data_IF_902973803335
#
_entry.id   IF_902973803335
#
_cell.length_a   1.000
_cell.length_b   1.000
_cell.length_c   1.000
_cell.angle_alpha   90.00
_cell.angle_beta   90.00
_cell.angle_gamma   90.00
#
_symmetry.space_group_name_H-M   'P 1'
#
loop_
_entity.id
_entity.type
_entity.pdbx_description
1 polymer ?
#
# COMPACT_ATOMS: atom_id res chain seq x y z
N UNK A 1 -28.58 23.78 -9.29
CA UNK A 1 -28.66 24.68 -7.87
C UNK A 1 -27.17 25.28 -8.22
N UNK A 2 -26.62 26.78 -7.89
CA UNK A 2 -25.76 27.46 -7.81
C UNK A 2 -25.76 27.63 -6.36
N UNK A 3 -24.63 26.34 -5.63
CA UNK A 3 -24.50 26.63 -4.29
C UNK A 3 -22.66 28.21 -4.42
N UNK A 4 -22.88 29.05 -3.49
CA UNK A 4 -21.96 29.97 -3.33
C UNK A 4 -21.12 29.94 -1.44
N UNK A 5 -20.72 29.87 -1.60
CA UNK A 5 -19.37 29.54 -0.35
C UNK A 5 -18.51 30.57 -0.47
N UNK A 6 -18.66 30.72 0.93
CA UNK A 6 -17.01 31.84 0.89
C UNK A 6 -15.84 31.18 1.68
N UNK A 7 -15.56 29.54 1.25
CA UNK A 7 -14.46 28.90 1.34
C UNK A 7 -13.97 28.67 0.09
N UNK A 8 -12.60 28.60 -0.25
CA UNK A 8 -11.91 28.43 -1.65
C UNK A 8 -12.50 27.24 -2.14
N UNK A 9 -12.27 26.90 -3.39
CA UNK A 9 -12.73 25.86 -3.92
C UNK A 9 -11.56 24.43 -3.51
N UNK A 10 -10.53 25.00 -3.62
CA UNK A 10 -9.14 23.94 -2.89
C UNK A 10 -9.73 22.86 -1.30
N UNK A 11 -10.40 23.70 -0.34
CA UNK A 11 -11.13 23.26 0.68
C UNK A 11 -12.19 22.35 0.35
N UNK A 12 -13.09 22.41 -0.76
CA UNK A 12 -14.04 21.72 -0.78
C UNK A 12 -13.61 20.58 -1.68
N UNK A 13 -12.70 20.88 -2.71
CA UNK A 13 -11.96 19.38 -3.21
C UNK A 13 -11.07 18.40 -2.13
N UNK A 14 -10.68 19.15 -1.10
CA UNK A 14 -10.43 18.31 -0.19
C UNK A 14 -11.56 17.56 0.68
N UNK A 15 -12.63 18.10 1.11
CA UNK A 15 -13.92 17.64 1.69
C UNK A 15 -14.29 16.49 0.98
N UNK A 16 -14.52 16.81 -0.19
CA UNK A 16 -14.96 16.17 -1.79
C UNK A 16 -14.16 14.64 -1.75
N UNK A 17 -13.05 14.96 -1.81
CA UNK A 17 -12.06 13.34 -1.89
C UNK A 17 -12.13 12.76 -0.86
N UNK A 18 -12.20 13.03 0.44
CA UNK A 18 -12.70 12.98 1.68
C UNK A 18 -13.65 11.94 2.04
N UNK A 19 -14.58 12.44 1.33
CA UNK A 19 -16.05 12.07 1.29
C UNK A 19 -16.03 11.11 0.12
N UNK A 20 -15.36 11.18 -1.12
CA UNK A 20 -15.34 9.78 -1.77
C UNK A 20 -14.32 9.01 -1.60
N UNK A 21 -13.92 9.40 -0.76
CA UNK A 21 -12.69 7.72 -0.06
C UNK A 21 -13.70 7.22 0.57
N UNK A 22 -14.18 7.90 1.83
CA UNK A 22 -15.07 7.24 2.27
C UNK A 22 -16.36 6.56 2.70
N UNK A 23 -16.78 7.07 1.40
CA UNK A 23 -17.75 5.98 0.11
C UNK A 23 -17.24 4.95 -0.27
N UNK A 24 -16.63 5.02 -0.77
CA UNK A 24 -15.78 3.90 -1.42
C UNK A 24 -15.49 2.92 -0.80
N UNK A 25 -14.54 3.24 0.69
CA UNK A 25 -14.25 2.38 1.50
C UNK A 25 -15.01 1.79 1.99
N UNK A 26 -16.76 2.28 2.27
CA UNK A 26 -17.83 1.85 2.65
C UNK A 26 -18.74 0.66 2.02
N UNK A 27 -19.05 1.38 0.58
CA UNK A 27 -19.79 1.08 -0.18
C UNK A 27 -19.18 -0.11 -1.79
N UNK A 28 -17.83 -0.04 -1.46
CA UNK A 28 -17.27 -0.33 -3.13
C UNK A 28 -17.55 0.32 -3.91
N UNK A 29 -18.10 1.51 -4.29
CA UNK A 29 -18.36 2.60 -5.37
C UNK A 29 -17.34 3.38 -5.21
N UNK A 30 -16.76 3.16 -6.51
CA UNK A 30 -16.11 4.85 -6.76
C UNK A 30 -16.25 5.70 -7.26
N UNK A 31 -16.77 6.97 -7.28
CA UNK A 31 -17.06 8.29 -8.10
C UNK A 31 -15.61 9.76 -7.96
N UNK A 32 -15.86 10.30 -9.34
CA UNK A 32 -14.57 11.27 -9.01
C UNK A 32 -15.23 12.60 -9.62
N UNK A 33 -14.37 13.66 -8.73
CA UNK A 33 -14.87 14.70 -9.41
C UNK A 33 -14.39 15.37 -10.58
N UNK A 34 -14.80 15.94 -11.54
CA UNK A 34 -14.27 16.69 -12.47
C UNK A 34 -14.10 15.96 -13.74
N UNK A 35 -13.84 16.03 -14.69
CA UNK A 35 -13.90 15.27 -16.61
C UNK A 35 -14.66 14.60 -16.97
N UNK A 36 -14.70 14.61 -18.44
CA UNK A 36 -15.61 14.09 -19.16
C UNK A 36 -15.66 12.46 -19.55
N UNK A 37 -16.91 11.94 -19.95
CA UNK A 37 -17.28 10.70 -19.80
C UNK A 37 -16.43 9.42 -20.94
N UNK A 38 -14.80 9.46 -20.45
CA UNK A 38 -14.61 8.30 -20.74
C UNK A 38 -14.23 6.90 -19.71
N UNK A 39 -14.85 7.18 -18.55
CA UNK A 39 -15.56 6.43 -17.45
C UNK A 39 -16.74 6.57 -17.88
N UNK A 40 -17.06 5.43 -18.92
CA UNK A 40 -18.62 4.78 -18.54
C UNK A 40 -19.15 4.30 -17.13
N UNK A 41 -19.74 4.98 -16.61
CA UNK A 41 -20.51 4.17 -15.23
C UNK A 41 -21.28 2.94 -15.88
N UNK A 42 -20.59 2.01 -16.11
CA UNK A 42 -21.02 0.35 -15.71
C UNK A 42 -20.69 0.17 -14.02
N UNK A 43 -21.94 0.15 -13.90
CA UNK A 43 -22.10 -0.33 -12.53
C UNK A 43 -21.83 -1.89 -11.49
N UNK A 44 -20.49 -1.69 -11.32
CA UNK A 44 -20.17 -3.20 -10.66
C UNK A 44 -20.83 -3.35 -9.44
N UNK A 45 -21.93 -4.15 -9.99
CA UNK A 45 -22.24 -4.91 -8.45
C UNK A 45 -21.12 -5.52 -7.99
N UNK A 46 -20.86 -5.33 -7.02
CA UNK A 46 -20.31 -5.69 -5.68
C UNK A 46 -20.65 -5.68 -4.28
N UNK A 47 -22.16 -5.62 -4.45
CA UNK A 47 -22.85 -5.18 -3.28
C UNK A 47 -22.81 -5.66 -2.18
N UNK A 48 -21.45 -6.01 -1.41
CA UNK A 48 -21.45 -6.38 0.27
C UNK A 48 -20.60 -5.41 1.17
N UNK A 49 -20.74 -4.29 1.63
CA UNK A 49 -20.93 -4.09 2.70
C UNK A 49 -22.04 -3.01 2.91
N UNK A 50 -23.13 -3.85 3.74
CA UNK A 50 -24.43 -2.94 4.33
C UNK A 50 -24.19 -1.22 5.33
N UNK A 51 -24.42 -0.65 4.95
CA UNK A 51 -25.75 0.49 5.01
C UNK A 51 -25.37 1.62 3.99
N UNK A 52 -25.99 2.12 3.14
CA UNK A 52 -25.90 3.56 2.67
C UNK A 52 -26.68 4.01 3.79
N UNK A 53 -27.48 3.93 4.52
CA UNK A 53 -28.36 4.51 6.08
C UNK A 53 -27.20 4.74 6.95
N UNK A 54 -25.85 3.66 6.99
CA UNK A 54 -25.01 4.48 8.16
C UNK A 54 -23.93 4.95 7.70
N UNK A 55 -23.79 5.45 6.25
CA UNK A 55 -22.62 6.75 6.34
C UNK A 55 -23.11 7.99 6.36
N UNK A 56 -21.27 7.97 7.52
CA UNK A 56 -21.63 8.83 8.21
C UNK A 56 -20.72 10.04 7.38
N UNK A 57 -20.38 10.97 7.63
CA UNK A 57 -19.44 12.51 7.12
C UNK A 57 -18.23 12.07 7.27
N UNK A 58 -17.09 12.08 6.31
CA UNK A 58 -15.71 12.17 7.25
C UNK A 58 -15.54 12.72 7.70
N UNK A 59 -14.86 12.39 9.17
CA UNK A 59 -14.37 12.83 10.26
C UNK A 59 -12.62 13.15 9.97
N UNK A 60 -11.93 12.73 8.87
CA UNK A 60 -10.79 13.05 8.56
C UNK A 60 -10.62 13.32 7.12
N UNK A 61 -9.67 14.23 6.85
CA UNK A 61 -8.75 14.46 5.47
C UNK A 61 -8.30 14.01 4.74
N UNK A 62 -7.74 13.61 3.41
CA UNK A 62 -6.82 12.38 3.15
C UNK A 62 -6.44 13.30 1.81
N UNK A 63 -4.81 12.51 1.73
CA UNK A 63 -4.16 13.45 0.43
C UNK A 63 -4.88 12.94 -0.67
N UNK A 64 -4.85 13.36 -1.76
CA UNK A 64 -5.52 13.86 -2.79
C UNK A 64 -5.11 12.53 -3.38
N UNK A 65 -3.90 12.77 -4.04
CA UNK A 65 -3.23 11.42 -4.71
C UNK A 65 -3.36 9.76 -4.30
N UNK A 66 -3.36 9.91 -3.07
CA UNK A 66 -3.94 8.64 -2.35
C UNK A 66 -5.38 8.01 -2.46
N UNK A 67 -6.32 8.74 -2.40
CA UNK A 67 -7.72 8.78 -2.95
C UNK A 67 -7.71 8.81 -4.26
N UNK A 68 -6.76 9.53 -4.99
CA UNK A 68 -7.23 8.71 -6.49
C UNK A 68 -6.72 7.32 -6.70
N UNK A 69 -5.65 6.76 -6.22
CA UNK A 69 -5.43 5.84 -6.62
C UNK A 69 -6.40 4.41 -5.98
N UNK A 70 -6.41 4.88 -4.79
CA UNK A 70 -7.43 4.06 -3.82
C UNK A 70 -8.85 3.61 -4.95
N UNK A 71 -10.17 5.03 -5.23
CA UNK A 71 -10.82 4.95 -6.48
C UNK A 71 -10.64 4.48 -7.83
N UNK A 72 -9.22 4.63 -8.21
CA UNK A 72 -8.52 3.93 -9.59
C UNK A 72 -8.52 1.76 -9.20
N UNK A 73 -8.18 1.70 -7.74
CA UNK A 73 -8.27 0.46 -8.09
C UNK A 73 -10.00 0.29 -7.32
N UNK A 74 -10.54 0.23 -6.96
CA UNK A 74 -11.89 0.53 -6.41
C UNK A 74 -12.74 0.44 -7.89
N UNK A 75 -12.39 1.69 -8.67
CA UNK A 75 -13.13 1.15 -10.26
C UNK A 75 -12.40 0.38 -11.52
N UNK A 76 -11.45 -0.14 -11.14
CA UNK A 76 -10.48 -1.04 -12.00
C UNK A 76 -11.57 -2.60 -12.39
N UNK A 77 -11.55 -2.75 -13.65
CA UNK A 77 -12.14 -4.08 -14.43
C UNK A 77 -11.44 -4.80 -14.71
N UNK A 78 -9.65 -4.53 -14.73
CA UNK A 78 -8.85 -5.68 -14.72
C UNK A 78 -7.96 -5.59 -13.42
N UNK A 79 -8.00 -7.07 -12.91
CA UNK A 79 -6.89 -7.16 -11.94
C UNK A 79 -5.54 -6.64 -11.78
N UNK A 80 -5.09 -6.53 -13.17
CA UNK A 80 -3.73 -5.84 -13.01
C UNK A 80 -3.81 -4.59 -12.73
N UNK A 81 -4.72 -3.48 -13.03
CA UNK A 81 -4.75 -1.94 -12.74
C UNK A 81 -4.97 -2.08 -10.91
N UNK A 82 -6.34 -3.10 -10.98
CA UNK A 82 -6.58 -2.91 -9.27
C UNK A 82 -5.81 -3.33 -8.66
N UNK A 83 -4.59 -4.08 -8.89
CA UNK A 83 -3.41 -4.83 -7.59
C UNK A 83 -2.75 -3.26 -8.05
N UNK A 84 -2.16 -2.47 -9.11
CA UNK A 84 -1.16 -1.51 -9.21
C UNK A 84 -1.57 -0.30 -8.78
N UNK A 85 -2.71 0.06 -8.98
CA UNK A 85 -3.25 1.23 -8.19
C UNK A 85 -3.13 1.09 -6.56
N UNK A 86 -3.79 0.15 -5.98
CA UNK A 86 -3.22 -0.49 -4.51
C UNK A 86 -1.75 -0.31 -3.75
N UNK A 87 -0.93 -0.86 -4.88
CA UNK A 87 1.00 -0.52 -4.65
C UNK A 87 0.77 0.74 -4.52
N UNK A 88 0.76 1.35 -5.11
CA UNK A 88 0.75 2.75 -5.60
C UNK A 88 0.92 3.70 -4.50
N UNK A 89 0.06 3.37 -3.92
CA UNK A 89 -0.47 3.73 -1.87
C UNK A 89 0.74 3.59 -1.35
N UNK A 90 1.27 2.37 -1.57
CA UNK A 90 2.39 1.82 -0.25
C UNK A 90 3.95 2.60 -1.09
N UNK A 91 3.68 2.68 -2.25
CA UNK A 91 4.82 3.50 -3.46
C UNK A 91 5.32 5.12 -2.72
N UNK A 92 3.97 5.47 -2.38
CA UNK A 92 3.85 7.22 -2.20
C UNK A 92 5.09 7.05 -1.45
N UNK A 93 4.79 6.14 -0.10
CA UNK A 93 5.71 6.62 1.19
C UNK A 93 7.27 5.67 1.34
N UNK A 94 7.63 5.38 0.29
CA UNK A 94 9.04 4.55 -0.23
C UNK A 94 10.09 5.24 0.67
N UNK A 95 10.34 6.25 0.20
CA UNK A 95 11.43 7.02 0.01
C UNK A 95 10.77 7.79 1.70
N UNK A 96 10.11 8.20 2.01
CA UNK A 96 9.88 8.78 3.44
C UNK A 96 10.13 7.23 4.45
N UNK A 97 9.53 6.60 4.60
CA UNK A 97 10.11 5.20 5.44
C UNK A 97 11.33 4.82 5.70
N UNK A 98 12.12 4.95 4.59
CA UNK A 98 13.21 4.46 3.87
C UNK A 98 14.67 6.10 4.79
N UNK A 99 14.35 7.27 4.89
CA UNK A 99 14.60 8.62 5.28
C UNK A 99 14.72 8.20 6.63
N UNK A 100 13.55 7.83 7.60
CA UNK A 100 13.02 7.90 8.42
C UNK A 100 13.76 6.57 9.55
N UNK A 101 13.67 5.63 8.80
CA UNK A 101 14.45 4.09 8.94
C UNK A 101 16.17 4.57 9.37
N UNK A 102 16.75 5.52 7.73
CA UNK A 102 18.62 5.91 8.07
C UNK A 102 18.18 6.88 9.40
N UNK A 103 17.76 7.53 9.29
CA UNK A 103 17.60 8.20 10.52
C UNK A 103 17.72 8.08 11.77
N UNK A 104 17.23 7.09 11.83
CA UNK A 104 17.03 6.37 13.24
C UNK A 104 17.77 5.27 13.83
N UNK A 105 18.60 4.59 12.78
CA UNK A 105 19.98 3.77 12.75
C UNK A 105 20.86 4.79 13.11
N UNK A 106 20.97 6.15 12.24
CA UNK A 106 22.30 7.39 12.82
C UNK A 106 21.95 7.66 14.41
N UNK A 107 21.21 7.94 14.79
CA UNK A 107 20.21 8.23 15.90
C UNK A 107 20.77 7.45 16.80
N UNK A 108 20.40 5.98 16.79
CA UNK A 108 21.09 4.64 17.44
C UNK A 108 22.47 4.67 17.29
N UNK A 109 22.99 4.82 16.41
CA UNK A 109 24.33 4.75 16.47
C UNK A 109 25.48 6.00 17.42
N UNK A 110 24.61 7.08 17.00
CA UNK A 110 25.57 8.38 18.14
C UNK A 110 25.04 8.16 19.38
N UNK A 111 23.98 7.65 19.37
CA UNK A 111 23.51 7.64 21.60
C UNK A 111 24.08 6.42 22.14
N UNK A 112 24.93 5.19 21.14
CA UNK A 112 25.58 4.42 22.09
C UNK A 112 26.40 4.68 23.04
N UNK A 113 26.56 4.40 23.98
CA UNK A 113 27.44 4.42 25.00
C UNK A 113 28.60 4.35 24.92
N UNK A 114 28.71 3.50 23.93
CA UNK A 114 30.44 2.86 23.06
C UNK A 114 30.85 3.81 21.84
N UNK A 115 29.81 5.18 21.72
CA UNK A 115 30.44 5.88 20.98
C UNK A 115 30.85 7.36 20.76
N UNK A 116 32.03 7.29 20.37
CA UNK A 116 32.80 9.03 20.88
C UNK A 116 32.93 9.79 19.62
N UNK A 117 32.62 10.65 19.79
CA UNK A 117 32.47 12.03 18.98
C UNK A 117 34.46 12.10 18.70
N UNK A 118 35.27 12.02 19.45
CA UNK A 118 36.67 12.25 19.52
C UNK A 118 37.13 11.24 18.58
N UNK A 119 36.24 10.17 18.49
CA UNK A 119 36.95 8.84 17.48
C UNK A 119 36.81 8.71 15.96
N UNK A 120 37.58 9.25 15.19
CA UNK A 120 37.63 9.04 14.07
C UNK A 120 36.79 7.83 13.56
N UNK A 121 36.86 6.76 13.78
CA UNK A 121 36.94 5.35 13.33
C UNK A 121 35.17 5.56 13.63
N UNK A 122 34.70 6.00 14.67
CA UNK A 122 33.38 6.15 15.10
C UNK A 122 32.40 7.16 13.92
N UNK A 123 33.54 8.39 13.89
CA UNK A 123 32.32 8.90 12.50
C UNK A 123 32.47 8.15 11.20
N UNK A 124 33.63 7.42 11.18
CA UNK A 124 33.61 6.96 9.80
C UNK A 124 32.79 5.95 9.83
N UNK A 125 32.09 5.03 11.28
CA UNK A 125 31.00 4.32 10.98
C UNK A 125 29.93 4.87 10.44
N UNK A 126 29.18 5.75 10.83
CA UNK A 126 28.55 6.84 10.29
C UNK A 126 28.21 7.06 9.17
N UNK A 127 29.73 7.45 8.64
CA UNK A 127 30.00 7.83 7.27
C UNK A 127 29.71 6.33 6.47
N UNK A 128 29.98 5.29 6.89
CA UNK A 128 29.47 3.88 6.22
C UNK A 128 28.38 3.63 5.77
N UNK A 129 27.37 3.91 7.32
CA UNK A 129 26.22 3.65 7.36
C UNK A 129 25.03 4.29 6.34
N UNK A 130 25.72 5.70 5.99
CA UNK A 130 24.93 6.51 4.92
C UNK A 130 25.40 6.23 3.45
N UNK A 131 26.58 6.19 3.33
CA UNK A 131 27.30 5.87 2.41
C UNK A 131 26.79 4.39 1.64
N UNK A 132 26.46 3.30 2.51
CA UNK A 132 25.41 1.83 2.50
C UNK A 132 23.94 2.39 1.57
N UNK A 133 23.45 2.97 2.71
CA UNK A 133 22.11 3.66 2.40
C UNK A 133 21.87 4.30 0.89
N UNK A 134 22.80 5.11 0.77
CA UNK A 134 23.05 5.57 -0.70
C UNK A 134 23.14 4.91 -1.96
N UNK A 135 23.99 3.72 -1.42
CA UNK A 135 24.47 2.73 -2.65
C UNK A 135 23.07 2.07 -3.07
N UNK A 136 22.31 1.51 -2.09
CA UNK A 136 21.35 1.11 -2.57
C UNK A 136 20.04 2.00 -2.99
N UNK A 137 20.13 2.85 -3.31
CA UNK A 137 19.73 3.96 -3.96
C UNK A 137 20.09 4.07 -5.59
N UNK A 138 21.03 3.87 -5.92
CA UNK A 138 21.85 4.27 -7.10
C UNK A 138 21.60 2.68 -8.09
N UNK A 139 21.95 1.51 -8.07
CA UNK A 139 21.55 0.75 -8.86
C UNK A 139 20.20 0.70 -9.55
N UNK A 140 19.85 0.84 -10.65
CA UNK A 140 18.25 0.64 -11.45
C UNK A 140 17.12 1.37 -10.90
N UNK A 141 17.02 1.91 -10.27
CA UNK A 141 15.73 3.38 -9.92
C UNK A 141 15.13 3.24 -9.15
N UNK A 142 15.79 2.46 -7.80
CA UNK A 142 14.70 2.77 -6.69
C UNK A 142 15.64 2.96 -5.34
N UNK A 143 15.12 3.28 -4.03
CA UNK A 143 15.35 2.62 -2.85
C UNK A 143 15.44 0.77 -2.85
N UNK A 144 16.15 0.31 -2.22
CA UNK A 144 15.54 -1.56 -2.27
C UNK A 144 13.99 -1.59 -1.88
N UNK A 145 13.09 -1.87 -2.97
CA UNK A 145 11.98 -1.53 -2.60
C UNK A 145 11.24 -2.32 -2.13
N UNK A 146 11.41 -3.89 -1.81
CA UNK A 146 11.13 -4.90 -0.85
C UNK A 146 11.08 -4.69 0.16
N UNK A 147 12.04 -3.48 0.62
CA UNK A 147 12.90 -3.20 2.11
C UNK A 147 11.85 -2.13 2.35
N UNK A 148 11.74 -1.32 1.63
CA UNK A 148 10.33 0.07 1.81
C UNK A 148 9.27 -0.24 1.67
N UNK A 149 8.90 -1.48 1.22
CA UNK A 149 7.55 -1.84 1.61
C UNK A 149 7.31 -2.80 2.94
N UNK A 150 8.51 -3.58 3.46
CA UNK A 150 8.26 -3.63 4.77
C UNK A 150 8.39 -2.97 5.77
N UNK A 151 9.33 -1.79 5.43
CA UNK A 151 9.29 -0.41 6.82
C UNK A 151 7.75 0.39 6.29
N UNK A 152 7.03 0.36 5.22
CA UNK A 152 5.94 0.78 4.96
C UNK A 152 4.56 0.25 5.77
N UNK A 153 4.75 -1.60 6.02
CA UNK A 153 4.13 -2.01 6.69
C UNK A 153 4.03 -2.51 7.80
N UNK A 154 5.43 -2.05 8.39
CA UNK A 154 5.84 -2.00 9.53
C UNK A 154 5.26 -0.59 10.07
N UNK A 155 5.43 0.11 9.69
CA UNK A 155 4.84 1.79 9.78
C UNK A 155 3.44 1.86 9.83
N UNK A 156 2.26 1.27 9.00
CA UNK A 156 1.03 1.83 8.86
C UNK A 156 -0.05 0.57 8.88
N UNK A 157 0.85 -1.01 8.92
CA UNK A 157 0.02 -1.97 8.82
C UNK A 157 -0.35 -2.86 10.27
N UNK A 158 -1.27 -2.81 10.57
CA UNK A 158 -1.72 -3.51 11.88
C UNK A 158 -2.19 -5.29 11.04
N UNK A 159 -1.22 -5.92 11.66
CA UNK A 159 -1.34 -7.72 11.30
C UNK A 159 -2.89 -8.30 11.40
N UNK A 160 -3.41 -8.33 13.09
CA UNK A 160 -4.59 -8.32 13.63
C UNK A 160 -5.33 -7.74 12.86
N UNK A 161 -5.61 -6.85 12.45
CA UNK A 161 -6.73 -5.58 11.50
C UNK A 161 -6.97 -6.41 10.15
N UNK A 162 -5.20 -6.72 9.39
CA UNK A 162 -5.61 -6.84 8.15
C UNK A 162 -5.76 -8.74 8.13
N UNK A 163 -5.51 -9.23 9.49
CA UNK A 163 -6.60 -10.47 9.41
C UNK A 163 -8.08 -10.22 9.27
N UNK A 164 -8.49 -9.87 10.22
CA UNK A 164 -10.00 -9.33 10.63
C UNK A 164 -10.56 -9.08 9.50
N UNK A 165 -10.03 -7.95 8.34
CA UNK A 165 -9.96 -7.48 7.44
C UNK A 165 -10.77 -8.03 6.71
N UNK A 166 -9.55 -9.22 6.28
CA UNK A 166 -9.49 -10.30 5.06
C UNK A 166 -10.86 -11.68 5.17
N UNK A 167 -10.41 -11.98 6.58
CA UNK A 167 -11.33 -12.62 6.84
C UNK A 167 -13.16 -12.56 6.42
N UNK A 168 -13.07 -11.08 6.55
CA UNK A 168 -14.57 -10.89 6.84
C UNK A 168 -14.93 -10.64 5.44
N UNK A 169 -13.70 -10.53 4.46
CA UNK A 169 -14.41 -10.24 2.80
C UNK A 169 -14.10 -11.68 2.18
N UNK A 170 -13.12 -13.08 2.45
CA UNK A 170 -13.25 -14.48 2.50
C UNK A 170 -12.27 -14.92 3.25
N UNK A 171 -13.08 -15.92 4.18
CA UNK A 171 -12.83 -16.36 4.98
C UNK A 171 -11.40 -17.28 4.73
N UNK A 172 -11.32 -17.87 3.81
CA UNK A 172 -10.33 -18.50 3.24
C UNK A 172 -8.70 -18.05 2.45
N UNK A 173 -9.34 -16.72 2.71
CA UNK A 173 -7.72 -15.84 2.26
C UNK A 173 -6.90 -16.48 3.41
N UNK A 174 -6.78 -16.19 4.58
CA UNK A 174 -5.92 -15.85 5.19
C UNK A 174 -4.92 -17.91 5.52
N UNK A 175 -5.61 -18.59 5.69
CA UNK A 175 -5.39 -19.91 5.00
C UNK A 175 -4.53 -20.18 3.47
N UNK A 176 -5.57 -19.36 2.71
CA UNK A 176 -4.58 -19.57 1.28
C UNK A 176 -3.56 -18.90 1.42
N UNK A 177 -3.13 -17.98 1.89
CA UNK A 177 -1.99 -17.22 2.17
C UNK A 177 -1.04 -17.93 3.32
N UNK A 178 -1.21 -18.90 4.01
CA UNK A 178 -0.33 -19.63 4.76
C UNK A 178 0.27 -20.45 4.21
N UNK A 179 -0.71 -21.39 3.46
CA UNK A 179 -0.53 -22.50 2.86
C UNK A 179 -0.38 -22.46 1.53
N UNK A 180 -0.84 -21.66 0.87
CA UNK A 180 -0.87 -21.72 -0.85
C UNK A 180 0.72 -20.69 -1.34
N UNK A 181 1.35 -21.04 -2.31
CA UNK A 181 2.16 -19.85 -2.73
C UNK A 181 1.61 -19.14 -4.28
N UNK A 182 2.29 -18.34 -4.71
CA UNK A 182 1.56 -17.56 -6.04
C UNK A 182 2.54 -18.03 -7.21
N UNK A 183 2.28 -19.00 -7.40
CA UNK A 183 3.01 -19.55 -8.90
C UNK A 183 3.44 -18.22 -10.63
N UNK A 184 2.40 -18.31 -10.53
CA UNK A 184 2.66 -16.89 -11.23
C UNK A 184 3.35 -15.85 -11.37
N UNK A 185 3.53 -15.05 -9.71
CA UNK A 185 5.08 -14.51 -9.32
C UNK A 185 5.86 -15.19 -9.12
N UNK A 186 5.89 -16.40 -8.46
CA UNK A 186 7.23 -17.24 -7.86
C UNK A 186 7.36 -16.74 -5.78
N UNK A 187 5.87 -16.37 -5.80
CA UNK A 187 5.75 -15.60 -4.43
C UNK A 187 5.60 -16.91 -3.58
N UNK A 188 6.04 -17.17 -1.96
CA UNK A 188 5.95 -17.98 -1.16
C UNK A 188 4.90 -17.96 -0.72
N UNK A 189 4.48 -18.61 0.08
CA UNK A 189 3.39 -18.41 1.04
C UNK A 189 4.48 -17.75 2.64
N UNK A 190 2.93 -16.89 3.16
CA UNK A 190 3.10 -15.53 4.22
C UNK A 190 1.89 -15.83 5.33
N UNK A 191 2.41 -16.79 5.95
CA UNK A 191 1.35 -16.67 7.60
C UNK A 191 1.54 -15.33 8.09
N UNK A 192 -0.08 -14.63 7.83
CA UNK A 192 -0.65 -13.79 8.83
C UNK A 192 -0.63 -13.48 10.41
N UNK A 193 -1.12 -15.05 10.58
CA UNK A 193 -1.40 -15.44 11.92
C UNK A 193 -0.50 -16.68 12.50
N UNK A 194 0.13 -16.80 13.92
CA UNK A 194 0.58 -17.40 14.23
C UNK A 194 2.06 -17.41 14.29
N UNK A 195 2.86 -16.63 13.39
CA UNK A 195 3.89 -16.85 12.89
C UNK A 195 4.57 -15.26 13.95
N UNK A 196 5.83 -15.38 14.11
CA UNK A 196 6.64 -13.74 15.51
C UNK A 196 5.79 -12.83 13.96
N UNK A 197 5.98 -12.04 14.56
CA UNK A 197 4.99 -10.46 13.94
C UNK A 197 6.24 -10.18 12.80
N UNK A 198 7.43 -9.71 13.28
CA UNK A 198 8.57 -9.65 11.66
C UNK A 198 8.80 -10.68 11.02
N UNK A 199 8.51 -11.63 10.94
CA UNK A 199 8.27 -12.95 9.98
C UNK A 199 7.45 -13.00 9.19
N UNK A 200 6.15 -12.65 9.78
CA UNK A 200 4.94 -12.13 9.33
C UNK A 200 5.23 -11.27 8.27
N UNK A 201 5.52 -9.99 8.66
CA UNK A 201 5.66 -9.04 7.90
C UNK A 201 6.93 -8.86 6.85
N UNK A 202 7.70 -9.46 7.61
CA UNK A 202 9.03 -9.96 5.92
C UNK A 202 8.28 -10.46 4.82
N UNK A 203 7.41 -11.92 5.18
CA UNK A 203 7.04 -12.75 4.39
C UNK A 203 5.93 -12.19 3.39
N UNK A 204 4.85 -10.99 4.14
CA UNK A 204 4.03 -10.47 3.35
C UNK A 204 4.65 -9.67 2.59
N UNK A 205 5.99 -8.89 2.72
CA UNK A 205 6.21 -7.42 2.19
C UNK A 205 6.77 -8.28 0.45
N UNK A 206 7.57 -9.52 1.42
CA UNK A 206 8.19 -10.31 -0.12
C UNK A 206 7.12 -10.98 -1.22
N UNK A 207 5.93 -11.70 -0.48
CA UNK A 207 4.77 -12.03 -1.18
C UNK A 207 4.58 -10.70 -2.20
N UNK A 208 3.91 -9.51 -1.42
CA UNK A 208 3.16 -8.41 -2.38
C UNK A 208 4.52 -7.94 -2.84
N UNK A 209 5.42 -8.04 -2.89
CA UNK A 209 6.69 -7.01 -3.77
C UNK A 209 7.18 -8.48 -4.85
N UNK A 210 7.22 -9.67 -4.66
CA UNK A 210 7.10 -10.44 -5.64
C UNK A 210 6.11 -10.47 -6.93
N UNK A 211 4.57 -10.52 -6.48
CA UNK A 211 3.77 -9.63 -6.94
C UNK A 211 3.32 -8.96 -8.19
N UNK A 212 3.84 -7.80 -7.49
CA UNK A 212 4.27 -6.44 -8.10
C UNK A 212 5.30 -6.63 -9.13
N UNK A 213 6.58 -7.39 -9.38
CA UNK A 213 7.63 -7.38 -9.89
C UNK A 213 6.92 -8.22 -10.92
N UNK A 214 6.42 -9.65 -10.72
CA UNK A 214 5.33 -10.27 -11.96
C UNK A 214 4.88 -9.54 -12.57
N UNK A 215 4.26 -8.56 -11.78
CA UNK A 215 3.10 -7.94 -13.12
C UNK A 215 3.97 -6.24 -14.18
N UNK A 216 5.35 -5.96 -13.14
CA UNK A 216 6.06 -4.65 -14.03
C UNK A 216 6.98 -5.23 -15.10
N UNK A 217 7.32 -6.44 -14.55
CA UNK A 217 8.51 -7.35 -15.20
C UNK A 217 8.92 -8.19 -15.92
N UNK A 218 8.37 -7.85 -17.47
CA UNK A 218 7.74 -9.03 -17.82
C UNK A 218 8.96 -9.68 -19.44
N UNK A 219 10.46 -9.37 -19.07
CA UNK A 219 11.17 -9.95 -19.65
C UNK A 219 11.19 -11.24 -20.57
N UNK A 220 11.61 -11.20 -21.32
CA UNK A 220 11.48 -12.72 -22.18
C UNK A 220 12.55 -13.83 -21.90
N UNK A 221 12.17 -15.02 -21.44
CA UNK A 221 12.66 -15.60 -20.75
C UNK A 221 12.74 -15.77 -19.37
N UNK A 222 12.54 -15.15 -18.54
CA UNK A 222 12.40 -14.91 -17.40
C UNK A 222 10.95 -15.76 -16.54
N UNK A 223 11.08 -16.56 -15.91
CA UNK A 223 10.26 -16.77 -15.12
C UNK A 223 10.27 -16.56 -13.53
N UNK A 224 9.40 -16.40 -12.83
CA UNK A 224 7.87 -16.49 -12.92
C UNK A 224 7.44 -15.36 -13.66
N UNK A 225 6.51 -14.57 -13.92
CA UNK A 225 5.72 -14.21 -15.18
C UNK A 225 4.22 -14.22 -15.32
N UNK A 226 4.09 -12.66 -15.14
CA UNK A 226 2.16 -12.96 -15.34
C UNK A 226 1.75 -12.66 -16.35
N UNK A 227 1.19 -13.21 -17.17
CA UNK A 227 -0.12 -13.19 -18.20
C UNK A 227 -1.21 -13.28 -18.46
N UNK A 228 -2.01 -11.74 -19.25
CA UNK A 228 -3.11 -11.45 -18.97
C UNK A 228 -3.77 -12.09 -19.22
N UNK A 229 -4.87 -12.12 -18.68
CA UNK A 229 -6.16 -13.28 -18.75
C UNK A 229 -6.02 -14.97 -18.20
N UNK A 230 -4.53 -15.77 -18.64
CA UNK A 230 -4.23 -16.96 -17.64
C UNK A 230 -4.18 -16.74 -16.55
N UNK A 231 -3.59 -15.37 -15.92
CA UNK A 231 -3.17 -16.03 -14.31
C UNK A 231 -4.51 -14.43 -13.52
N UNK A 232 -5.76 -14.02 -14.07
CA UNK A 232 -6.39 -13.18 -13.87
C UNK A 232 -7.12 -13.64 -12.09
N UNK A 233 -7.36 -14.57 -12.11
CA UNK A 233 -7.95 -15.59 -11.17
C UNK A 233 -7.11 -15.51 -10.16
N UNK A 234 -5.82 -15.97 -10.27
CA UNK A 234 -4.59 -16.10 -9.17
C UNK A 234 -4.31 -15.08 -8.57
N UNK A 235 -4.00 -13.60 -9.56
CA UNK A 235 -4.22 -12.36 -9.31
C UNK A 235 -4.80 -11.38 -8.10
N UNK A 236 -6.34 -12.16 -8.65
CA UNK A 236 -7.77 -11.99 -7.78
C UNK A 236 -7.67 -12.27 -6.19
N UNK A 237 -6.77 -13.49 -5.93
CA UNK A 237 -6.65 -14.17 -4.57
C UNK A 237 -5.66 -13.34 -4.07
N UNK A 238 -4.56 -12.17 -4.50
CA UNK A 238 -3.77 -11.08 -3.94
C UNK A 238 -3.96 -10.02 -3.81
N UNK A 239 -4.94 -9.62 -4.75
CA UNK A 239 -5.57 -8.13 -4.62
C UNK A 239 -5.76 -7.69 -3.15
N UNK A 240 -6.98 -8.75 -2.44
CA UNK A 240 -7.13 -8.27 -1.10
C UNK A 240 -6.45 -7.52 0.28
N UNK A 241 -4.99 -8.79 -0.17
CA UNK A 241 -3.87 -8.27 0.66
C UNK A 241 -3.25 -6.96 0.45
N UNK A 242 -3.56 -6.49 -1.11
CA UNK A 242 -2.87 -5.21 -1.04
C UNK A 242 -3.36 -4.11 -0.74
N UNK A 243 -4.95 -4.71 -1.04
CA UNK A 243 -5.91 -3.65 -0.67
C UNK A 243 -6.22 -3.13 0.34
N UNK A 244 -6.47 -4.05 1.45
CA UNK A 244 -6.76 -4.13 2.97
C UNK A 244 -5.10 -3.06 3.48
N UNK A 245 -3.81 -3.59 3.30
CA UNK A 245 -2.95 -3.01 3.50
C UNK A 245 -2.85 -1.27 2.71
N UNK A 246 -3.26 -0.72 1.85
CA UNK A 246 -3.26 0.36 0.90
C UNK A 246 -4.87 1.13 2.33
N UNK A 247 -5.55 0.90 2.44
CA UNK A 247 -6.77 1.11 3.43
C UNK A 247 -6.05 1.82 4.37
N UNK A 248 -5.26 1.00 4.94
CA UNK A 248 -4.33 1.52 6.50
C UNK A 248 -3.57 1.85 5.65
N UNK A 249 -3.09 2.33 4.95
CA UNK A 249 -2.03 3.31 5.43
C UNK A 249 -2.77 4.65 4.59
N UNK A 250 -3.78 4.87 3.97
CA UNK A 250 -4.78 6.12 3.79
C UNK A 250 -5.50 6.27 5.20
N UNK A 251 -5.90 5.53 6.05
CA UNK A 251 -6.30 5.66 7.18
C UNK A 251 -5.57 6.15 8.15
N UNK A 252 -4.47 5.83 8.14
CA UNK A 252 -3.13 5.87 9.20
C UNK A 252 -2.59 7.68 8.85
N UNK A 253 -2.89 7.91 7.74
CA UNK A 253 -2.36 9.36 7.33
C UNK A 253 -3.28 10.64 7.72
N UNK A 254 -4.79 10.08 7.83
CA UNK A 254 -5.79 11.05 7.75
C UNK A 254 -5.89 11.85 8.66
N UNK A 255 -6.29 13.72 8.44
CA UNK A 255 -5.45 14.50 9.66
C UNK A 255 -7.00 14.73 10.05
N UNK A 256 -7.13 15.11 11.13
CA UNK A 256 -8.60 15.05 11.76
C UNK A 256 -8.95 16.39 11.01
N UNK A 257 -10.70 16.76 10.80
CA UNK A 257 -11.26 18.20 10.22
C UNK A 257 -11.50 19.29 11.37
#
# INVERSE_FOLDING_TARGET
MRISSTKVRSDFEKLANSFLFHAAYNTDMAARIGLDPVFRAQAIQRVRRTQFDALEAPRKTYETDLVHHYLMGVAAEIPLLEYLAYYHIAEHYFVEVFNEDLVKQVRSSITDPSFSTRRDKDIQSIIRIVNKAQRQVKDEGGVNEQRSLKLVLDRFVNLDRLATDLDAYDASLVDYYAQSDAPFAGASKAAIRGADEEVARNAIAKRIYKVRNALVHAKEGELPKYAPFAHDDELAREIPLMRFAAEQIVIAQGRAL
#
